data_IF_749565819818
#
_entry.id   IF_749565819818
#
_cell.length_a   1.000
_cell.length_b   1.000
_cell.length_c   1.000
_cell.angle_alpha   90.00
_cell.angle_beta   90.00
_cell.angle_gamma   90.00
#
_symmetry.space_group_name_H-M   'P 1'
#
loop_
_entity.id
_entity.type
_entity.pdbx_description
1 polymer ?
#
# COMPACT_ATOMS: atom_id res chain seq x y z
N UNK A 1 7.56 -12.97 6.77
CA UNK A 1 5.75 -13.31 7.05
C UNK A 1 5.24 -11.85 6.75
N UNK A 2 4.08 -11.39 6.09
CA UNK A 2 3.56 -10.13 5.80
C UNK A 2 3.36 -9.44 7.82
N UNK A 3 3.96 -8.32 7.43
CA UNK A 3 3.66 -7.97 9.07
C UNK A 3 2.07 -7.85 9.38
N UNK A 4 1.89 -7.84 10.69
CA UNK A 4 0.15 -7.91 11.05
C UNK A 4 -0.69 -6.55 11.08
N UNK A 5 0.44 -5.41 10.45
CA UNK A 5 -0.58 -3.87 9.97
C UNK A 5 -0.56 -4.09 8.09
N UNK A 6 0.34 -5.22 7.69
CA UNK A 6 0.16 -5.33 6.13
C UNK A 6 -1.59 -6.25 6.04
N UNK A 7 -1.31 -7.45 6.47
CA UNK A 7 -2.82 -7.92 6.76
C UNK A 7 -3.80 -7.23 6.74
N UNK A 8 -4.01 -6.27 8.34
CA UNK A 8 -4.87 -5.52 8.41
C UNK A 8 -5.40 -4.19 7.66
N UNK A 9 -3.94 -3.28 6.77
CA UNK A 9 -4.93 -2.69 5.57
C UNK A 9 -5.16 -3.51 4.34
N UNK A 10 -4.64 -4.64 4.01
CA UNK A 10 -5.22 -5.65 3.09
C UNK A 10 -6.83 -6.02 3.16
N UNK A 11 -7.33 -6.52 4.18
CA UNK A 11 -8.53 -6.84 4.69
C UNK A 11 -9.32 -5.34 4.71
N UNK A 12 -9.12 -4.25 5.17
CA UNK A 12 -9.44 -2.96 4.76
C UNK A 12 -10.06 -2.62 3.78
N UNK A 13 -8.53 -2.71 2.70
CA UNK A 13 -9.23 -2.30 1.22
C UNK A 13 -9.74 -3.53 0.49
N UNK A 14 -10.30 -4.71 0.48
CA UNK A 14 -10.58 -5.55 0.43
C UNK A 14 -12.19 -5.87 0.87
N UNK A 15 -11.96 -5.52 2.28
CA UNK A 15 -13.42 -5.67 2.70
C UNK A 15 -14.67 -4.43 2.33
N UNK A 16 -14.00 -3.32 1.37
CA UNK A 16 -14.90 -2.38 1.51
C UNK A 16 -15.14 -2.33 0.03
N UNK A 17 -16.61 -2.55 -0.35
CA UNK A 17 -16.89 -2.70 -1.73
C UNK A 17 -16.75 -1.35 -2.82
N UNK A 18 -16.42 -0.03 -2.02
CA UNK A 18 -16.00 1.05 -2.42
C UNK A 18 -14.39 1.79 -2.78
N UNK A 19 -13.70 0.37 -2.55
CA UNK A 19 -12.21 0.79 -2.58
C UNK A 19 -12.22 0.77 -3.49
N UNK A 20 -10.71 2.09 -3.83
CA UNK A 20 -9.98 1.97 -5.27
C UNK A 20 -9.71 0.85 -5.42
N UNK A 21 -9.50 0.53 -6.96
CA UNK A 21 -8.81 -0.71 -7.33
C UNK A 21 -8.10 -1.23 -7.22
N UNK A 22 -7.82 -2.32 -6.66
CA UNK A 22 -6.44 -2.87 -6.22
C UNK A 22 -5.09 -2.32 -7.27
N UNK A 23 -5.09 -2.53 -8.56
CA UNK A 23 -4.52 -1.84 -9.51
C UNK A 23 -3.83 -0.61 -9.27
N UNK A 24 -4.98 0.50 -9.08
CA UNK A 24 -4.76 1.45 -8.63
C UNK A 24 -3.60 1.83 -7.16
N UNK A 25 -3.92 1.30 -6.10
CA UNK A 25 -2.96 0.71 -5.23
C UNK A 25 -1.67 0.63 -5.13
N UNK A 26 -1.45 -0.64 -6.18
CA UNK A 26 -0.36 -0.92 -6.71
C UNK A 26 0.73 -0.16 -7.46
N UNK A 27 0.14 0.93 -8.20
CA UNK A 27 0.75 1.75 -8.61
C UNK A 27 1.27 3.21 -7.87
N UNK A 28 0.32 3.62 -7.15
CA UNK A 28 0.59 4.54 -5.57
C UNK A 28 1.78 3.89 -4.96
N UNK A 29 1.75 2.64 -4.06
CA UNK A 29 2.65 1.67 -3.60
C UNK A 29 4.07 1.82 -4.36
N UNK A 30 4.00 1.34 -5.68
CA UNK A 30 4.97 1.56 -6.53
C UNK A 30 6.17 2.82 -6.94
N UNK A 31 4.76 3.81 -6.44
CA UNK A 31 5.30 4.98 -6.70
C UNK A 31 6.24 5.93 -5.46
N UNK A 32 5.89 5.50 -4.22
CA UNK A 32 6.21 5.76 -2.48
C UNK A 32 7.45 5.07 -2.68
N UNK A 33 7.41 3.80 -3.21
CA UNK A 33 9.21 3.21 -3.18
C UNK A 33 9.87 3.23 -3.98
N UNK A 34 9.57 4.23 -5.18
CA UNK A 34 10.49 5.05 -5.75
C UNK A 34 10.75 6.09 -5.46
N UNK A 35 10.57 6.68 -4.20
CA UNK A 35 10.71 7.73 -3.54
C UNK A 35 10.24 9.29 -4.58
N UNK A 36 9.09 8.74 -5.13
CA UNK A 36 8.38 9.98 -5.97
C UNK A 36 7.91 10.68 -5.33
N UNK A 37 8.37 12.31 -5.20
CA UNK A 37 7.96 13.39 -4.07
C UNK A 37 6.60 13.61 -4.35
N UNK A 38 5.45 13.85 -5.40
CA UNK A 38 4.36 14.00 -5.22
C UNK A 38 3.47 13.05 -4.78
N UNK A 39 4.31 11.70 -5.50
CA UNK A 39 3.11 10.49 -4.42
C UNK A 39 3.29 10.57 -2.74
N UNK A 40 4.86 10.93 -2.41
CA UNK A 40 4.79 11.53 -0.80
C UNK A 40 4.23 12.05 -0.51
N UNK A 41 3.90 13.42 -1.19
CA UNK A 41 2.71 14.51 -0.64
C UNK A 41 1.53 14.02 -0.70
N UNK A 42 1.00 13.22 -1.55
CA UNK A 42 -0.66 13.31 -1.95
C UNK A 42 -0.70 11.38 -0.49
N UNK A 43 -0.11 10.66 -0.97
CA UNK A 43 -0.10 9.75 -0.06
C UNK A 43 0.70 9.36 1.18
N UNK A 44 1.82 10.22 1.14
CA UNK A 44 2.87 9.44 2.37
C UNK A 44 2.35 9.68 3.94
N UNK A 45 1.42 10.54 3.92
CA UNK A 45 0.48 10.61 5.39
C UNK A 45 -0.08 9.02 5.54
N UNK A 46 -0.27 8.59 4.88
CA UNK A 46 -1.07 6.85 4.94
C UNK A 46 0.02 6.05 5.41
N UNK A 47 1.26 6.34 5.44
CA UNK A 47 2.46 5.19 5.57
C UNK A 47 3.45 5.64 6.74
N UNK A 48 2.94 7.26 7.34
CA UNK A 48 4.01 7.69 8.54
C UNK A 48 3.97 6.66 9.70
N UNK A 49 5.19 6.29 9.79
CA UNK A 49 5.30 5.21 10.43
C UNK A 49 5.61 4.10 10.25
N UNK A 50 5.28 3.48 8.67
CA UNK A 50 5.94 2.66 8.19
C UNK A 50 7.35 2.97 7.30
N UNK A 51 7.64 1.76 7.58
CA UNK A 51 9.30 1.21 6.90
C UNK A 51 9.43 1.07 5.41
N UNK A 52 10.16 1.21 4.83
CA UNK A 52 10.26 1.04 3.33
C UNK A 52 9.84 -0.35 3.07
N UNK A 53 10.51 -1.36 3.90
CA UNK A 53 10.16 -2.57 3.63
C UNK A 53 8.73 -3.10 4.35
N UNK A 54 7.61 -2.71 5.04
CA UNK A 54 6.72 -2.79 5.22
C UNK A 54 5.79 -2.24 4.00
N UNK A 55 5.98 -1.17 3.48
CA UNK A 55 5.39 -0.97 2.26
C UNK A 55 5.65 -1.44 0.86
N UNK A 56 6.63 -1.92 0.87
CA UNK A 56 7.09 -3.20 -0.07
C UNK A 56 6.63 -4.32 0.31
N UNK A 57 6.41 -5.32 1.82
CA UNK A 57 5.54 -5.87 1.54
C UNK A 57 4.25 -5.54 1.04
N UNK A 58 3.62 -4.53 1.39
CA UNK A 58 1.82 -4.25 1.36
C UNK A 58 2.41 -4.18 -0.63
N UNK A 59 2.81 -3.79 -0.91
CA UNK A 59 3.06 -4.01 -2.66
C UNK A 59 2.78 -5.21 -3.16
N UNK A 60 3.71 -6.36 -2.39
CA UNK A 60 3.63 -7.21 -2.94
C UNK A 60 2.23 -8.20 -2.32
N UNK A 61 1.61 -8.07 -0.92
CA UNK A 61 0.58 -8.68 -0.94
C UNK A 61 -0.76 -7.69 -2.09
N UNK A 62 -0.55 -6.46 -2.42
CA UNK A 62 -1.76 -5.84 -3.54
C UNK A 62 -1.39 -7.41 -4.88
N UNK A 63 -0.25 -7.54 -5.33
CA UNK A 63 0.26 -7.92 -6.75
C UNK A 63 -0.50 -9.24 -6.12
N UNK A 64 -0.17 -9.99 -4.83
CA UNK A 64 -0.83 -11.57 -5.23
C UNK A 64 -2.26 -11.49 -5.00
N UNK A 65 -3.02 -10.34 -4.57
CA UNK A 65 -4.69 -10.42 -4.39
C UNK A 65 -5.02 -9.93 -5.71
N UNK A 66 -4.52 -9.18 -6.87
CA UNK A 66 -4.50 -8.53 -7.89
C UNK A 66 -4.61 -9.30 -9.10
#
# INVERSE_FOLDING_TARGET
>A
MASEKVLQRMECWLGKADSHPLAKREADLALLLAKNAEAWEKYGQFYEGWTHEEVAELLEAVRAAS
#
